data_IF_499041100564
#
_entry.id   IF_499041100564
#
_cell.length_a   1.000
_cell.length_b   1.000
_cell.length_c   1.000
_cell.angle_alpha   90.00
_cell.angle_beta   90.00
_cell.angle_gamma   90.00
#
_symmetry.space_group_name_H-M   'P 1'
#
loop_
_entity.id
_entity.type
_entity.pdbx_description
1 polymer ?
#
# COMPACT_ATOMS: atom_id res chain seq x y z
N UNK A 1 25.96 -74.77 23.06
CA UNK A 1 24.95 -75.00 22.99
C UNK A 1 24.37 -73.59 23.76
N UNK A 2 23.92 -72.51 23.07
CA UNK A 2 23.17 -71.27 24.12
C UNK A 2 21.57 -71.47 23.51
N UNK A 3 20.54 -70.82 24.47
CA UNK A 3 19.59 -71.23 24.58
C UNK A 3 18.41 -70.26 23.65
N UNK A 4 17.88 -70.41 22.87
CA UNK A 4 16.86 -70.75 21.46
C UNK A 4 16.24 -69.28 22.16
N UNK A 5 15.47 -69.30 23.50
CA UNK A 5 14.73 -68.01 24.12
C UNK A 5 14.57 -66.90 24.07
N UNK A 6 15.73 -65.70 23.36
CA UNK A 6 16.14 -64.74 22.80
C UNK A 6 15.61 -64.39 22.15
N UNK A 7 15.28 -65.55 20.92
CA UNK A 7 15.00 -64.06 19.61
C UNK A 7 13.61 -64.10 19.54
N UNK A 8 12.67 -64.74 20.40
CA UNK A 8 11.31 -64.73 20.77
C UNK A 8 10.70 -62.99 21.28
N UNK A 9 11.69 -62.59 21.88
CA UNK A 9 10.96 -60.78 22.56
C UNK A 9 11.65 -60.08 21.81
N UNK A 10 12.74 -60.23 21.46
CA UNK A 10 13.22 -59.37 20.31
C UNK A 10 11.92 -58.92 18.97
N UNK A 11 10.84 -60.22 18.82
CA UNK A 11 9.96 -59.68 17.19
C UNK A 11 9.11 -58.81 18.48
N UNK A 12 8.62 -59.10 19.37
CA UNK A 12 7.45 -58.09 19.89
C UNK A 12 8.05 -56.76 20.32
N UNK A 13 8.64 -56.88 20.50
CA UNK A 13 9.35 -55.24 21.00
C UNK A 13 9.76 -54.58 19.49
N UNK A 14 10.37 -54.98 18.60
CA UNK A 14 10.30 -54.46 17.29
C UNK A 14 8.95 -54.00 16.50
N UNK A 15 7.48 -55.52 16.77
CA UNK A 15 6.56 -55.11 16.92
C UNK A 15 5.95 -53.86 16.71
N UNK A 16 5.96 -53.20 18.69
CA UNK A 16 5.30 -52.50 19.02
C UNK A 16 5.88 -51.00 18.91
N UNK A 17 7.24 -51.37 18.60
CA UNK A 17 8.13 -50.19 18.03
C UNK A 17 7.30 -49.48 16.53
N UNK A 18 6.96 -50.60 15.12
CA UNK A 18 6.93 -50.10 14.33
C UNK A 18 5.23 -49.55 14.21
N UNK A 19 4.33 -50.16 15.08
CA UNK A 19 2.86 -50.00 15.42
C UNK A 19 2.94 -48.75 15.82
N UNK A 20 4.22 -47.98 16.76
CA UNK A 20 3.71 -46.86 17.29
C UNK A 20 4.52 -45.80 16.47
N UNK A 21 5.08 -46.24 15.56
CA UNK A 21 5.51 -45.54 14.46
C UNK A 21 4.79 -45.05 13.36
N UNK A 22 3.83 -46.26 12.72
CA UNK A 22 2.79 -45.75 11.61
C UNK A 22 1.71 -45.13 12.43
N UNK A 23 1.03 -45.21 13.71
CA UNK A 23 0.28 -44.42 14.49
C UNK A 23 1.20 -42.98 14.34
N UNK A 24 1.91 -42.60 14.75
CA UNK A 24 2.57 -41.34 14.70
C UNK A 24 2.76 -40.91 13.69
N UNK A 25 3.02 -41.35 12.66
CA UNK A 25 3.23 -40.97 11.36
C UNK A 25 1.72 -41.02 10.40
N UNK A 26 0.57 -41.63 10.73
CA UNK A 26 -0.90 -41.00 10.62
C UNK A 26 -1.53 -39.89 11.18
N UNK A 27 -0.93 -39.99 12.55
CA UNK A 27 -1.65 -38.51 13.13
C UNK A 27 -0.66 -37.43 12.50
N UNK A 28 0.37 -37.79 12.38
CA UNK A 28 1.40 -36.58 12.00
C UNK A 28 0.64 -36.43 10.58
N UNK A 29 0.37 -37.35 9.70
CA UNK A 29 0.03 -36.91 8.08
C UNK A 29 -1.69 -36.00 8.59
N UNK A 30 -2.44 -36.53 9.58
CA UNK A 30 -3.51 -36.12 9.87
C UNK A 30 -3.89 -34.54 10.59
N UNK A 31 -2.88 -34.09 10.94
CA UNK A 31 -2.33 -32.87 11.23
C UNK A 31 -1.57 -31.99 10.01
N UNK A 32 -0.82 -32.13 9.23
CA UNK A 32 -0.45 -32.11 7.92
C UNK A 32 -1.60 -31.95 6.98
N UNK A 33 -2.47 -32.61 6.78
CA UNK A 33 -3.73 -31.92 5.79
C UNK A 33 -4.18 -30.99 6.56
N UNK A 34 -4.53 -30.78 8.08
CA UNK A 34 -5.53 -29.82 9.26
C UNK A 34 -4.47 -28.28 8.31
N UNK A 35 -3.11 -28.61 8.52
CA UNK A 35 -2.20 -27.28 8.46
C UNK A 35 -2.55 -26.58 6.89
N UNK A 36 -2.25 -27.54 6.21
CA UNK A 36 -2.70 -27.49 4.91
C UNK A 36 -3.90 -26.51 4.21
N UNK A 37 -4.85 -27.09 5.05
CA UNK A 37 -6.45 -26.53 4.94
C UNK A 37 -5.98 -25.23 5.30
N UNK A 38 -6.06 -25.25 6.64
CA UNK A 38 -5.64 -23.67 7.04
C UNK A 38 -4.92 -23.08 6.78
N UNK A 39 -3.32 -22.98 6.34
CA UNK A 39 -2.91 -22.04 4.92
C UNK A 39 -3.76 -22.09 3.73
N UNK A 40 -4.44 -22.99 3.26
CA UNK A 40 -5.32 -22.59 1.92
C UNK A 40 -6.37 -21.38 2.67
N UNK A 41 -6.71 -21.98 3.47
CA UNK A 41 -8.36 -20.85 4.21
C UNK A 41 -7.81 -19.46 4.42
N UNK A 42 -6.41 -19.66 5.03
CA UNK A 42 -5.75 -18.29 5.30
C UNK A 42 -5.71 -16.94 3.97
N UNK A 43 -5.19 -17.94 2.68
CA UNK A 43 -5.12 -17.11 1.96
C UNK A 43 -6.23 -16.53 1.47
N UNK A 44 -7.26 -17.55 1.26
CA UNK A 44 -8.33 -17.00 0.52
C UNK A 44 -9.17 -16.50 1.37
N UNK A 45 -9.13 -16.51 2.57
CA UNK A 45 -9.58 -14.89 3.72
C UNK A 45 -9.35 -13.52 3.10
N UNK A 46 -7.71 -14.01 3.39
CA UNK A 46 -7.31 -12.16 2.64
C UNK A 46 -7.06 -11.73 1.56
N UNK A 47 -7.49 -12.92 0.52
CA UNK A 47 -7.84 -12.86 -0.55
C UNK A 47 -9.04 -11.91 -0.35
N UNK A 48 -10.19 -12.72 0.03
CA UNK A 48 -11.64 -11.87 0.31
C UNK A 48 -11.25 -10.91 0.80
N UNK A 49 -10.57 -10.02 2.19
CA UNK A 49 -10.14 -9.11 2.37
C UNK A 49 -9.61 -7.92 1.59
N UNK A 50 -8.59 -8.71 0.84
CA UNK A 50 -8.09 -7.71 -0.76
C UNK A 50 -9.05 -7.56 -1.26
N UNK A 51 -10.21 -7.93 -2.42
CA UNK A 51 -10.92 -7.66 -3.01
C UNK A 51 -12.47 -6.63 -2.27
N UNK A 52 -12.85 -6.89 -0.80
CA UNK A 52 -13.43 -5.65 -0.23
C UNK A 52 -12.87 -4.56 0.16
N UNK A 53 -11.27 -4.26 0.44
CA UNK A 53 -10.69 -3.17 -0.15
C UNK A 53 -10.62 -2.80 -1.53
N UNK A 54 -10.48 -3.60 -1.94
CA UNK A 54 -10.54 -2.57 -3.34
C UNK A 54 -11.53 -2.29 -4.26
N UNK A 55 -12.93 -3.10 -3.32
CA UNK A 55 -14.16 -2.25 -4.01
C UNK A 55 -14.44 -1.64 -3.12
N UNK A 56 -14.17 -1.43 -2.09
CA UNK A 56 -14.19 -0.04 -1.01
C UNK A 56 -13.66 0.90 -1.65
N UNK A 57 -12.67 1.07 -2.31
CA UNK A 57 -11.48 2.41 -2.77
C UNK A 57 -12.11 2.42 -3.98
N UNK A 58 -12.68 1.50 -4.70
CA UNK A 58 -13.01 2.09 -6.40
C UNK A 58 -14.46 2.97 -5.45
N UNK A 59 -15.38 1.80 -4.76
CA UNK A 59 -16.46 3.07 -4.73
C UNK A 59 -15.97 4.52 -3.79
N UNK A 60 -15.15 5.00 -2.80
CA UNK A 60 -15.05 6.13 -2.44
C UNK A 60 -14.38 6.90 -3.45
N UNK A 61 -13.33 6.47 -4.36
CA UNK A 61 -12.89 7.04 -5.24
C UNK A 61 -14.64 7.51 -6.62
N UNK A 62 -14.91 6.69 -6.63
CA UNK A 62 -16.23 6.92 -7.11
C UNK A 62 -16.92 8.24 -7.09
N UNK A 63 -17.36 7.98 -5.66
CA UNK A 63 -17.83 9.03 -5.05
C UNK A 63 -16.83 10.48 -4.72
N UNK A 64 -15.70 10.59 -4.85
CA UNK A 64 -15.29 11.31 -4.61
C UNK A 64 -14.78 12.27 -6.14
N UNK A 65 -15.14 11.74 -6.92
CA UNK A 65 -15.28 11.61 -8.51
C UNK A 65 -16.29 12.66 -8.86
N UNK A 66 -17.45 12.37 -8.37
CA UNK A 66 -18.67 12.63 -8.55
C UNK A 66 -18.97 14.49 -7.86
N UNK A 67 -18.40 14.27 -6.49
CA UNK A 67 -17.98 15.54 -5.44
C UNK A 67 -16.80 16.31 -6.27
N UNK A 68 -15.80 16.04 -6.80
CA UNK A 68 -15.11 16.68 -7.35
C UNK A 68 -15.79 17.26 -8.58
N UNK A 69 -16.06 16.63 -9.67
CA UNK A 69 -16.91 17.31 -10.65
C UNK A 69 -17.78 18.05 -10.46
N UNK A 70 -18.89 17.74 -9.05
CA UNK A 70 -19.95 18.88 -9.14
C UNK A 70 -18.95 19.92 -8.63
N UNK A 71 -18.25 20.01 -7.76
CA UNK A 71 -17.55 21.25 -7.10
C UNK A 71 -16.80 22.15 -8.07
N UNK A 72 -15.79 21.30 -8.83
CA UNK A 72 -14.53 22.01 -9.78
C UNK A 72 -15.14 22.41 -11.12
N UNK A 73 -15.85 21.81 -11.88
CA UNK A 73 -16.07 21.31 -13.06
C UNK A 73 -16.86 22.65 -13.40
N UNK A 74 -17.65 23.19 -13.07
CA UNK A 74 -18.39 24.28 -13.38
C UNK A 74 -16.70 25.97 -13.42
N UNK A 75 -16.24 25.21 -12.46
CA UNK A 75 -14.76 26.50 -12.29
C UNK A 75 -14.05 26.63 -13.97
N UNK A 76 -13.63 25.00 -14.04
CA UNK A 76 -13.14 24.90 -14.91
C UNK A 76 -13.67 25.11 -16.46
N UNK A 77 -15.06 24.70 -16.65
CA UNK A 77 -15.73 25.44 -17.81
C UNK A 77 -15.77 26.97 -18.08
N UNK A 78 -15.87 27.55 -17.08
CA UNK A 78 -15.78 29.39 -16.77
C UNK A 78 -14.08 30.00 -17.30
N UNK A 79 -13.04 28.82 -16.93
CA UNK A 79 -12.00 29.14 -17.43
C UNK A 79 -11.20 28.74 -18.50
N UNK A 80 -11.63 27.80 -19.39
CA UNK A 80 -11.93 27.14 -20.49
C UNK A 80 -12.70 28.79 -21.59
N UNK A 81 -13.38 28.96 -21.10
CA UNK A 81 -14.27 29.81 -21.74
C UNK A 81 -13.53 31.79 -21.85
N UNK A 82 -12.95 31.45 -20.95
CA UNK A 82 -12.16 32.81 -20.38
C UNK A 82 -10.76 32.75 -21.30
N UNK A 83 -10.19 31.38 -21.34
CA UNK A 83 -9.16 31.31 -22.25
C UNK A 83 -9.41 31.02 -24.02
N UNK A 84 -10.43 30.68 -24.02
CA UNK A 84 -11.03 30.46 -25.40
C UNK A 84 -11.42 32.53 -25.82
N UNK A 85 -11.74 33.24 -24.84
CA UNK A 85 -11.92 34.32 -25.32
C UNK A 85 -11.14 35.39 -25.30
N UNK A 86 -9.47 35.52 -24.54
CA UNK A 86 -8.70 35.88 -24.33
C UNK A 86 -7.74 35.44 -25.63
N UNK A 87 -7.40 34.31 -26.25
CA UNK A 87 -7.26 33.55 -27.07
C UNK A 87 -7.82 34.65 -28.85
N UNK A 88 -9.33 34.47 -28.68
CA UNK A 88 -9.97 34.60 -29.93
C UNK A 88 -9.30 36.10 -30.03
N UNK A 89 -8.93 36.95 -28.65
CA UNK A 89 -9.03 38.18 -28.91
C UNK A 89 -7.43 38.82 -29.16
N UNK A 90 -6.81 38.02 -29.07
CA UNK A 90 -5.05 37.92 -29.12
C UNK A 90 -5.22 37.21 -31.20
N UNK A 91 -5.97 36.60 -31.15
CA UNK A 91 -5.71 36.35 -32.48
C UNK A 91 -6.54 37.50 -33.83
N UNK A 92 -7.25 38.08 -33.02
CA UNK A 92 -8.05 39.68 -33.39
C UNK A 92 -6.67 40.76 -33.57
N UNK A 93 -6.06 41.02 -32.53
CA UNK A 93 -5.15 41.78 -32.54
C UNK A 93 -4.17 41.43 -33.54
N UNK A 94 -3.59 39.86 -33.66
CA UNK A 94 -2.78 39.42 -34.46
C UNK A 94 -3.03 39.90 -36.14
N UNK A 95 -4.09 39.36 -35.94
CA UNK A 95 -5.08 39.67 -37.63
C UNK A 95 -4.45 41.41 -37.87
N UNK A 96 -4.95 42.14 -36.83
CA UNK A 96 -5.42 43.23 -36.86
C UNK A 96 -4.16 44.24 -37.12
N UNK A 97 -3.38 43.71 -36.81
CA UNK A 97 -1.87 44.60 -36.84
C UNK A 97 -1.00 43.83 -37.73
N UNK A 98 -1.17 43.15 -38.18
CA UNK A 98 -0.59 42.16 -39.50
C UNK A 98 1.40 41.42 -39.09
N UNK A 99 1.30 41.32 -37.40
CA UNK A 99 1.87 41.06 -36.72
C UNK A 99 2.82 39.30 -37.78
N UNK A 100 4.06 39.18 -38.33
CA UNK A 100 4.79 38.37 -38.29
C UNK A 100 4.73 37.08 -38.07
N UNK A 101 4.50 35.72 -38.36
CA UNK A 101 4.54 34.65 -37.76
C UNK A 101 5.56 34.41 -36.29
N UNK A 102 6.61 35.05 -36.56
CA UNK A 102 8.05 35.19 -35.38
C UNK A 102 7.57 36.18 -34.64
N UNK A 103 7.04 36.89 -34.40
CA UNK A 103 6.20 37.82 -33.41
C UNK A 103 5.54 37.55 -32.88
N UNK A 104 4.51 36.77 -33.36
CA UNK A 104 3.37 36.11 -32.61
C UNK A 104 3.85 35.05 -31.95
N UNK A 105 4.65 33.95 -32.05
CA UNK A 105 5.16 33.46 -31.92
C UNK A 105 6.31 33.51 -30.52
N UNK A 106 6.87 34.40 -30.42
CA UNK A 106 7.95 35.41 -29.72
C UNK A 106 6.60 35.62 -28.60
N UNK A 107 5.70 36.66 -29.16
CA UNK A 107 4.51 36.82 -28.24
C UNK A 107 3.52 35.65 -27.31
N UNK A 108 3.48 34.59 -28.07
CA UNK A 108 3.32 34.08 -27.37
C UNK A 108 4.09 32.55 -26.60
N UNK A 109 5.58 32.95 -26.84
CA UNK A 109 6.30 31.94 -25.74
C UNK A 109 6.04 33.08 -24.70
N UNK A 110 6.49 34.67 -24.62
CA UNK A 110 6.38 35.34 -23.80
C UNK A 110 4.77 35.04 -22.69
N UNK A 111 3.52 35.46 -23.24
CA UNK A 111 2.53 34.55 -22.66
C UNK A 111 2.57 33.54 -22.06
N UNK A 112 2.85 32.71 -22.66
CA UNK A 112 3.34 31.05 -21.65
C UNK A 112 3.79 31.34 -20.63
N UNK A 113 4.84 32.11 -20.84
CA UNK A 113 5.68 32.33 -19.20
C UNK A 113 4.96 33.18 -18.31
N UNK A 114 3.74 33.81 -18.56
CA UNK A 114 2.81 34.30 -17.62
C UNK A 114 1.78 33.81 -17.75
N UNK A 115 1.75 32.73 -16.90
CA UNK A 115 0.72 31.69 -16.17
C UNK A 115 -0.53 31.41 -16.61
N UNK A 116 -1.80 32.81 -16.48
CA UNK A 116 -2.78 33.01 -17.45
C UNK A 116 -3.22 32.51 -18.59
N UNK A 117 -2.13 32.34 -19.66
CA UNK A 117 -2.21 32.89 -21.22
C UNK A 117 -1.53 31.33 -21.29
N UNK A 118 -0.87 31.03 -21.06
CA UNK A 118 0.33 29.79 -21.66
C UNK A 118 -0.25 28.30 -21.50
N UNK A 119 -1.12 28.14 -22.59
CA UNK A 119 -1.72 27.34 -23.35
C UNK A 119 -0.72 25.58 -23.35
N UNK A 120 0.40 25.46 -22.38
CA UNK A 120 1.40 24.55 -22.21
C UNK A 120 0.50 23.60 -21.47
N UNK A 121 -0.46 23.77 -20.38
CA UNK A 121 -1.55 22.80 -19.72
C UNK A 121 -2.68 22.77 -20.49
N UNK A 122 -3.10 21.97 -21.27
CA UNK A 122 -4.50 21.37 -21.56
C UNK A 122 -5.14 21.54 -20.58
N UNK A 123 -6.38 22.01 -20.86
CA UNK A 123 -7.32 22.61 -19.40
C UNK A 123 -7.42 22.10 -18.45
N UNK A 124 -7.45 21.61 -17.80
CA UNK A 124 -8.03 21.00 -16.38
C UNK A 124 -9.77 20.92 -16.83
N UNK A 125 -10.56 20.00 -17.60
CA UNK A 125 -11.67 20.32 -17.36
C UNK A 125 -12.75 19.64 -16.20
N UNK A 126 -12.01 19.25 -15.02
CA UNK A 126 -12.70 18.16 -14.22
C UNK A 126 -13.57 17.37 -14.32
N UNK A 127 -13.69 16.90 -15.62
CA UNK A 127 -14.92 15.74 -15.77
C UNK A 127 -15.14 14.93 -15.06
N UNK A 128 -16.26 13.73 -14.94
CA UNK A 128 -16.25 12.68 -14.09
C UNK A 128 -14.75 11.91 -14.25
N UNK A 129 -13.84 11.57 -15.25
CA UNK A 129 -12.98 10.66 -15.59
C UNK A 129 -11.52 11.14 -14.86
N UNK A 130 -11.26 12.56 -15.55
CA UNK A 130 -9.97 13.14 -14.75
C UNK A 130 -10.24 13.37 -13.61
N UNK A 131 -11.57 13.47 -12.40
CA UNK A 131 -11.87 13.86 -11.34
C UNK A 131 -11.63 11.95 -10.79
N UNK A 132 -12.10 11.27 -11.24
CA UNK A 132 -11.72 9.92 -11.09
C UNK A 132 -10.25 9.29 -10.90
N UNK A 133 -9.60 9.59 -11.75
CA UNK A 133 -8.24 9.74 -12.11
C UNK A 133 -7.80 10.54 -10.98
N UNK A 134 -7.89 11.48 -10.66
CA UNK A 134 -7.36 12.46 -9.32
C UNK A 134 -7.87 11.92 -7.73
N UNK A 135 -9.24 11.27 -7.49
CA UNK A 135 -9.03 10.38 -6.57
C UNK A 135 -8.18 8.85 -6.70
N UNK A 136 -8.28 8.15 -7.44
CA UNK A 136 -6.86 7.27 -7.49
C UNK A 136 -5.79 7.86 -6.78
N UNK A 137 -5.27 9.08 -7.58
CA UNK A 137 -4.00 9.57 -7.06
C UNK A 137 -3.41 9.79 -5.74
N UNK A 138 -4.69 10.53 -5.47
CA UNK A 138 -4.77 10.73 -3.67
C UNK A 138 -4.92 9.33 -2.88
N UNK A 139 -5.38 7.99 -3.55
CA UNK A 139 -5.71 7.14 -2.69
C UNK A 139 -3.85 6.13 -2.90
N UNK A 140 -3.60 6.83 -4.00
CA UNK A 140 -1.64 5.99 -3.99
C UNK A 140 -1.01 7.29 -3.15
N UNK A 141 -1.14 8.16 -2.38
CA UNK A 141 -0.15 8.85 -2.21
C UNK A 141 0.42 10.01 -2.47
N UNK A 142 0.48 9.68 -3.89
CA UNK A 142 0.79 10.17 -5.42
C UNK A 142 0.66 11.50 -5.65
N UNK A 143 -0.41 12.35 -5.77
CA UNK A 143 -1.42 13.28 -5.85
C UNK A 143 -0.09 13.99 -6.94
N UNK A 144 -1.06 13.77 -8.02
CA UNK A 144 -0.49 14.58 -9.33
C UNK A 144 -0.78 15.99 -9.00
N UNK A 145 0.09 16.83 -8.99
CA UNK A 145 0.18 18.07 -8.77
C UNK A 145 -0.21 19.28 -10.04
N UNK A 146 -0.50 18.30 -11.01
CA UNK A 146 -1.03 18.84 -12.53
C UNK A 146 -2.24 19.16 -12.16
N UNK A 147 -3.35 18.38 -11.39
CA UNK A 147 -4.29 18.35 -11.23
C UNK A 147 -4.92 19.18 -9.61
N UNK A 148 -4.97 20.51 -9.30
CA UNK A 148 -5.76 20.77 -7.90
C UNK A 148 -6.77 21.42 -8.03
N UNK A 149 -7.45 21.21 -6.89
CA UNK A 149 -9.03 22.08 -6.86
C UNK A 149 -8.73 23.25 -6.74
N UNK A 150 -9.33 24.48 -7.74
CA UNK A 150 -9.06 25.62 -7.54
C UNK A 150 -10.11 26.39 -6.88
N UNK A 151 -11.45 25.56 -6.54
CA UNK A 151 -12.14 26.19 -5.58
C UNK A 151 -12.28 25.52 -4.16
N UNK A 152 -12.58 26.79 -3.35
CA UNK A 152 -12.75 26.76 -2.07
C UNK A 152 -13.62 25.05 -1.33
N UNK A 153 -14.57 25.12 -2.24
CA UNK A 153 -15.69 23.37 -2.22
C UNK A 153 -14.74 22.28 -2.39
N UNK A 154 -13.82 22.35 -3.38
CA UNK A 154 -13.15 21.55 -3.72
C UNK A 154 -11.75 21.16 -2.85
N UNK A 155 -11.44 22.43 -2.24
CA UNK A 155 -10.52 22.48 -1.44
C UNK A 155 -10.70 21.59 -0.42
N UNK A 156 -12.36 21.89 0.20
CA UNK A 156 -12.72 21.33 1.72
C UNK A 156 -13.29 19.99 0.90
N UNK A 157 -13.19 19.42 0.05
CA UNK A 157 -13.56 17.86 -0.63
C UNK A 157 -12.33 17.30 -0.86
N UNK A 158 -11.57 17.75 -0.98
CA UNK A 158 -9.97 17.12 -0.93
C UNK A 158 -9.78 16.56 0.94
N UNK A 159 -9.69 17.45 1.78
CA UNK A 159 -9.47 17.40 3.32
C UNK A 159 -10.72 15.90 3.32
N UNK A 160 -11.50 16.11 3.19
CA UNK A 160 -12.69 15.56 3.66
C UNK A 160 -12.67 13.84 3.14
N UNK A 161 -12.73 14.09 1.76
CA UNK A 161 -12.33 12.36 1.05
C UNK A 161 -10.88 11.84 0.80
N UNK A 162 -9.90 13.27 1.24
CA UNK A 162 -8.34 12.55 0.81
C UNK A 162 -8.09 11.52 1.99
N UNK A 163 -8.53 12.24 3.45
CA UNK A 163 -7.94 11.68 4.95
C UNK A 163 -8.36 9.90 5.02
N UNK A 164 -9.40 9.57 4.71
CA UNK A 164 -10.13 8.70 4.38
C UNK A 164 -9.70 8.11 3.28
N UNK A 165 -9.11 8.19 2.41
CA UNK A 165 -8.73 7.67 1.27
C UNK A 165 -7.38 7.13 1.61
N UNK A 166 -6.51 7.95 2.59
CA UNK A 166 -5.14 7.56 2.89
C UNK A 166 -5.31 6.20 3.81
N UNK A 167 -6.34 6.79 4.74
CA UNK A 167 -6.32 5.40 5.80
C UNK A 167 -6.14 4.08 4.60
N UNK A 168 -7.71 4.09 3.80
CA UNK A 168 -7.80 2.79 3.43
C UNK A 168 -6.90 2.15 2.53
N UNK A 169 -6.00 3.48 1.93
CA UNK A 169 -4.86 3.25 0.99
C UNK A 169 -3.76 2.23 1.71
N UNK A 170 -3.19 2.86 3.21
CA UNK A 170 -2.46 2.06 3.78
C UNK A 170 -3.08 0.40 4.41
N UNK A 171 -4.31 0.57 4.53
CA UNK A 171 -4.68 -1.13 4.76
C UNK A 171 -4.89 -1.83 3.52
N UNK A 172 -4.90 -0.68 2.27
CA UNK A 172 -4.54 -2.08 1.02
C UNK A 172 -3.53 -1.93 0.77
N UNK A 173 -2.68 -1.28 1.29
CA UNK A 173 -0.83 -1.88 1.39
C UNK A 173 -0.50 -3.48 2.22
N UNK A 174 -0.92 -3.33 3.29
CA UNK A 174 -0.85 -4.03 4.39
C UNK A 174 -1.44 -5.30 3.79
N UNK A 175 -2.75 -4.96 3.20
CA UNK A 175 -3.35 -6.51 3.17
C UNK A 175 -2.69 -7.42 1.87
N UNK A 176 -2.80 -6.68 0.83
CA UNK A 176 -1.89 -6.67 -0.16
C UNK A 176 -0.29 -7.61 -0.27
N UNK A 177 -0.09 -7.08 0.75
CA UNK A 177 1.63 -7.52 1.17
C UNK A 177 0.91 -8.91 2.26
N UNK A 178 0.32 -8.94 2.89
CA UNK A 178 0.10 -10.19 3.29
C UNK A 178 -0.21 -11.28 2.61
N UNK A 179 -1.27 -10.80 1.40
CA UNK A 179 -1.68 -12.06 0.17
C UNK A 179 -0.09 -12.41 -0.57
N UNK A 180 0.19 -11.32 -1.06
CA UNK A 180 1.76 -11.95 -1.82
C UNK A 180 2.28 -12.65 -0.82
N UNK A 181 3.25 -12.60 0.95
CA UNK A 181 3.80 -13.21 1.38
C UNK A 181 2.60 -14.54 1.36
N UNK A 182 2.19 -15.08 1.90
CA UNK A 182 1.58 -16.41 1.68
C UNK A 182 1.65 -16.91 0.50
N UNK A 183 1.42 -16.14 -0.93
CA UNK A 183 1.28 -16.76 -1.95
C UNK A 183 2.99 -17.43 -2.31
N UNK A 184 4.16 -16.27 -2.08
CA UNK A 184 5.56 -16.79 -2.27
C UNK A 184 5.48 -17.78 -0.70
N UNK A 185 5.50 -17.65 0.21
CA UNK A 185 5.47 -18.37 1.03
C UNK A 185 4.93 -19.95 0.79
N UNK A 186 3.43 -20.22 0.29
CA UNK A 186 2.80 -21.23 -0.20
C UNK A 186 4.09 -21.97 -1.73
N UNK A 187 3.95 -20.68 -2.38
CA UNK A 187 5.33 -21.47 -3.91
C UNK A 187 5.89 -21.47 -3.21
N UNK A 188 7.28 -20.91 -2.38
CA UNK A 188 8.17 -21.95 -2.22
C UNK A 188 8.44 -23.03 -0.91
N UNK A 189 7.37 -22.96 -0.23
CA UNK A 189 7.02 -24.71 0.13
C UNK A 189 6.97 -25.43 -0.53
N UNK A 190 5.51 -25.30 -2.23
CA UNK A 190 5.38 -26.39 -3.08
C UNK A 190 6.86 -26.60 -3.77
N UNK A 191 7.91 -25.39 -4.65
CA UNK A 191 8.98 -25.56 -4.57
C UNK A 191 9.71 -26.42 -3.67
N UNK A 192 10.27 -26.44 -2.83
CA UNK A 192 11.03 -26.86 -1.98
C UNK A 192 10.90 -28.58 -2.27
N UNK A 193 9.63 -29.18 -2.02
CA UNK A 193 9.16 -30.58 -2.11
C UNK A 193 10.00 -30.87 -3.87
N UNK A 194 10.28 -30.25 -4.25
CA UNK A 194 10.71 -30.65 -5.76
C UNK A 194 12.73 -30.47 -5.72
N UNK A 195 12.98 -29.47 -5.28
CA UNK A 195 14.05 -29.70 -4.92
C UNK A 195 14.64 -30.53 -3.80
N UNK A 196 16.60 -30.23 -4.05
CA UNK A 196 16.81 -30.86 -3.08
C UNK A 196 17.11 -30.53 -1.17
N UNK A 197 16.69 -29.35 -1.44
CA UNK A 197 16.31 -28.16 -0.40
C UNK A 197 15.15 -29.21 0.21
N UNK A 198 13.87 -29.56 -0.51
CA UNK A 198 12.62 -30.58 0.28
C UNK A 198 13.46 -31.61 0.67
N UNK A 199 14.68 -32.33 0.42
CA UNK A 199 14.92 -33.18 1.41
C UNK A 199 15.58 -32.22 2.70
N UNK A 200 16.09 -31.12 2.49
CA UNK A 200 16.51 -30.70 3.77
C UNK A 200 15.08 -30.11 4.81
N UNK A 201 14.18 -29.66 4.17
CA UNK A 201 12.26 -29.61 4.56
C UNK A 201 12.09 -31.08 5.55
N UNK A 202 12.31 -32.29 4.65
CA UNK A 202 12.10 -33.83 5.85
C UNK A 202 12.95 -34.06 6.46
N UNK A 203 13.98 -33.70 6.82
CA UNK A 203 14.85 -33.63 7.32
C UNK A 203 14.89 -32.39 8.63
N UNK A 204 14.91 -31.33 8.44
CA UNK A 204 14.72 -30.21 9.21
C UNK A 204 12.63 -30.42 10.25
N UNK A 205 12.30 -30.96 9.36
CA UNK A 205 10.94 -31.77 10.25
C UNK A 205 11.08 -32.96 10.94
N UNK A 206 11.85 -33.64 11.07
CA UNK A 206 12.42 -34.48 11.91
C UNK A 206 12.98 -34.07 13.57
N UNK A 207 13.20 -33.01 13.31
CA UNK A 207 14.33 -32.74 14.64
C UNK A 207 13.19 -30.68 14.68
N UNK A 208 12.66 -30.83 15.74
CA UNK A 208 11.96 -29.38 16.08
C UNK A 208 12.80 -28.25 16.25
N UNK A 209 14.26 -28.39 16.70
CA UNK A 209 15.13 -27.37 17.19
C UNK A 209 15.55 -26.67 15.47
N UNK A 210 15.32 -28.06 14.51
CA UNK A 210 15.96 -27.53 13.12
C UNK A 210 14.78 -27.00 12.20
N UNK A 211 13.63 -27.43 12.74
CA UNK A 211 12.67 -26.87 12.14
C UNK A 211 12.16 -24.85 12.40
N UNK A 212 12.54 -24.65 13.87
CA UNK A 212 12.39 -23.38 13.80
C UNK A 212 13.52 -22.62 13.21
N UNK A 213 14.85 -22.95 13.02
CA UNK A 213 15.76 -22.11 12.04
C UNK A 213 15.75 -22.38 10.59
N UNK A 214 15.03 -23.23 9.96
CA UNK A 214 14.95 -23.18 9.15
C UNK A 214 13.43 -22.59 8.36
N UNK A 215 12.48 -22.61 9.12
CA UNK A 215 10.99 -21.72 9.36
C UNK A 215 12.09 -19.79 9.39
N UNK A 216 12.68 -19.58 10.10
CA UNK A 216 13.42 -18.20 10.20
C UNK A 216 13.92 -17.77 8.74
N UNK A 217 14.77 -19.01 8.21
CA UNK A 217 15.44 -18.53 7.00
C UNK A 217 14.42 -18.92 6.07
N UNK A 218 13.11 -19.26 5.82
CA UNK A 218 12.35 -19.42 4.97
C UNK A 218 11.94 -17.52 4.87
N UNK A 219 11.20 -17.68 6.32
CA UNK A 219 10.82 -15.80 6.37
C UNK A 219 12.01 -14.89 6.04
N UNK A 220 13.21 -15.05 5.87
CA UNK A 220 14.13 -14.21 5.51
C UNK A 220 13.85 -14.37 3.87
N UNK A 221 14.09 -15.40 3.58
CA UNK A 221 14.12 -15.45 2.08
C UNK A 221 13.24 -14.74 1.30
N UNK A 222 11.73 -15.39 2.26
CA UNK A 222 10.62 -14.64 1.63
C UNK A 222 10.77 -13.04 1.62
N UNK A 223 11.19 -12.12 2.46
CA UNK A 223 11.53 -10.79 2.63
C UNK A 223 11.92 -10.23 1.38
N UNK A 224 13.60 -10.89 1.25
CA UNK A 224 14.63 -10.38 0.15
C UNK A 224 14.06 -10.98 -1.06
N UNK A 225 12.63 -12.06 -1.10
CA UNK A 225 12.61 -11.76 -2.96
C UNK A 225 11.25 -11.17 -2.70
N UNK A 226 10.55 -10.57 -1.85
CA UNK A 226 9.81 -9.39 -1.42
C UNK A 226 10.71 -8.21 -2.15
N UNK A 227 12.12 -8.01 -1.47
CA UNK A 227 12.82 -6.48 -2.06
C UNK A 227 13.31 -6.85 -3.69
N UNK A 228 13.61 -8.06 -3.75
CA UNK A 228 14.16 -8.20 -5.87
C UNK A 228 12.71 -8.26 -6.24
N UNK A 229 11.91 -8.58 -6.03
CA UNK A 229 10.70 -8.85 -6.29
C UNK A 229 10.31 -6.89 -6.70
N UNK A 230 10.00 -6.38 -5.49
CA UNK A 230 10.35 -4.43 -5.74
C UNK A 230 11.01 -4.02 -6.56
N UNK A 231 12.40 -4.34 -6.84
CA UNK A 231 13.43 -3.88 -7.42
C UNK A 231 13.08 -4.10 -8.93
N UNK A 232 12.80 -5.01 -9.26
CA UNK A 232 12.14 -5.49 -10.58
C UNK A 232 10.98 -4.76 -11.39
N UNK A 233 10.06 -5.07 -9.93
CA UNK A 233 9.02 -4.06 -10.26
C UNK A 233 9.63 -2.70 -10.87
N UNK A 234 10.23 -1.85 -10.25
CA UNK A 234 10.69 -0.57 -10.15
C UNK A 234 11.14 -0.55 -11.78
N UNK A 235 12.00 -1.47 -12.30
CA UNK A 235 12.32 -1.40 -13.46
C UNK A 235 11.66 -1.94 -14.46
N UNK A 236 10.89 -2.93 -14.31
CA UNK A 236 10.03 -3.39 -15.14
C UNK A 236 8.61 -2.44 -15.43
N UNK A 237 8.09 -1.71 -15.22
CA UNK A 237 7.26 -0.92 -14.91
C UNK A 237 7.51 -0.22 -16.03
N UNK A 238 8.38 0.97 -16.32
CA UNK A 238 9.15 1.29 -16.88
C UNK A 238 9.22 1.18 -18.06
N UNK A 239 10.03 0.35 -18.25
CA UNK A 239 10.68 -0.77 -19.34
C UNK A 239 9.40 -1.17 -20.19
N UNK A 240 8.51 -1.94 -20.09
CA UNK A 240 7.50 -2.36 -19.98
C UNK A 240 6.45 -0.77 -20.86
N UNK A 241 5.99 -0.25 -19.92
CA UNK A 241 5.94 1.68 -20.99
C UNK A 241 6.62 1.98 -21.46
N UNK A 242 7.57 2.02 -21.42
CA UNK A 242 8.56 2.89 -22.57
C UNK A 242 8.17 1.22 -24.19
N UNK A 243 8.05 0.43 -23.73
CA UNK A 243 8.22 -0.62 -24.80
C UNK A 243 6.56 -0.47 -25.62
N UNK A 244 5.63 -0.65 -24.53
CA UNK A 244 3.88 -0.33 -25.22
C UNK A 244 4.07 1.64 -25.78
N UNK A 245 4.62 2.11 -25.52
CA UNK A 245 4.81 3.42 -26.33
C UNK A 245 5.45 3.19 -27.34
N UNK A 246 6.68 2.61 -27.83
CA UNK A 246 6.93 2.51 -28.90
C UNK A 246 6.15 1.30 -29.61
N UNK A 247 5.49 0.63 -29.12
CA UNK A 247 4.54 -0.25 -30.01
C UNK A 247 3.43 0.21 -30.98
N UNK A 248 2.57 1.36 -29.62
CA UNK A 248 0.83 2.13 -30.37
C UNK A 248 1.76 2.65 -31.13
N UNK A 249 2.65 3.27 -31.41
CA UNK A 249 2.98 4.55 -32.59
C UNK A 249 3.38 3.93 -33.79
N UNK A 250 3.85 2.91 -33.52
CA UNK A 250 4.51 2.24 -34.99
C UNK A 250 2.66 2.12 -35.65
N UNK A 251 1.47 2.62 -35.24
CA UNK A 251 0.64 2.32 -36.02
C UNK A 251 0.03 3.37 -36.14
N UNK A 252 0.51 4.96 -35.57
CA UNK A 252 -0.13 6.69 -35.38
C UNK A 252 1.00 7.41 -36.52
N UNK A 253 -0.22 7.97 -37.70
CA UNK A 253 -0.02 9.14 -38.56
C UNK A 253 1.20 9.92 -37.94
N UNK A 254 2.22 10.28 -39.20
CA UNK A 254 3.60 10.44 -38.53
C UNK A 254 3.32 12.57 -38.79
N UNK A 255 1.76 12.71 -38.23
CA UNK A 255 1.64 14.07 -38.12
C UNK A 255 1.27 14.45 -36.21
N UNK A 256 1.42 14.04 -35.33
CA UNK A 256 0.91 13.95 -34.12
C UNK A 256 2.55 14.37 -33.28
N UNK A 257 2.73 15.61 -33.30
CA UNK A 257 4.05 15.72 -32.42
C UNK A 257 4.06 15.73 -30.87
N UNK A 258 3.58 14.96 -30.28
CA UNK A 258 3.56 14.08 -28.83
C UNK A 258 5.43 13.92 -29.02
N UNK A 259 5.96 14.85 -28.57
CA UNK A 259 7.30 14.92 -27.78
C UNK A 259 7.13 13.31 -27.02
N UNK A 260 7.69 12.45 -27.63
CA UNK A 260 8.51 11.17 -26.34
C UNK A 260 8.99 11.74 -25.61
N UNK A 261 8.42 10.80 -24.31
CA UNK A 261 9.12 10.50 -23.87
C UNK A 261 10.18 9.85 -23.65
N UNK A 262 11.74 10.42 -23.46
CA UNK A 262 12.99 9.44 -23.75
C UNK A 262 12.77 8.16 -22.04
N UNK A 263 13.81 7.22 -22.45
CA UNK A 263 13.90 5.98 -21.25
C UNK A 263 14.33 6.89 -20.00
N UNK A 264 14.69 7.99 -19.86
CA UNK A 264 15.17 8.21 -19.04
C UNK A 264 13.78 9.27 -17.99
N UNK A 265 13.20 9.92 -18.90
CA UNK A 265 11.54 10.50 -18.57
C UNK A 265 10.82 9.53 -17.90
N UNK A 266 10.66 7.89 -18.52
CA UNK A 266 10.01 7.32 -18.21
C UNK A 266 10.48 6.31 -16.77
N UNK A 267 11.79 6.31 -16.48
CA UNK A 267 12.24 5.50 -15.61
C UNK A 267 12.55 6.83 -14.52
N UNK A 268 12.35 8.25 -14.57
CA UNK A 268 11.97 9.46 -13.93
C UNK A 268 10.56 9.25 -13.25
N UNK A 269 9.86 9.22 -13.94
CA UNK A 269 8.35 8.97 -13.90
C UNK A 269 7.75 8.06 -13.01
N UNK A 270 8.14 6.93 -13.48
CA UNK A 270 8.17 5.43 -11.96
C UNK A 270 8.66 5.46 -11.10
N UNK A 271 10.09 6.26 -11.16
CA UNK A 271 10.91 6.74 -9.63
C UNK A 271 9.79 7.52 -9.07
N UNK A 272 9.31 8.22 -9.58
CA UNK A 272 8.37 9.75 -8.60
C UNK A 272 7.05 8.66 -8.48
N UNK A 273 6.43 8.02 -8.95
CA UNK A 273 5.31 7.27 -8.91
C UNK A 273 5.55 6.41 -7.57
N UNK A 274 6.30 5.29 -7.60
CA UNK A 274 6.94 4.58 -6.56
C UNK A 274 7.31 5.33 -5.21
N UNK A 275 8.19 6.03 -5.61
CA UNK A 275 8.43 6.76 -4.02
C UNK A 275 7.03 8.03 -3.75
N UNK A 276 6.16 8.12 -4.16
CA UNK A 276 5.31 9.18 -3.64
C UNK A 276 5.98 10.75 -3.89
N UNK A 277 6.67 10.55 -4.49
CA UNK A 277 7.40 12.50 -4.58
C UNK A 277 5.95 13.13 -5.46
N UNK A 278 5.72 12.50 -6.32
CA UNK A 278 5.20 13.32 -7.55
C UNK A 278 4.87 14.05 -7.81
N UNK A 279 5.87 14.76 -8.55
CA UNK A 279 6.22 16.46 -8.89
C UNK A 279 5.22 16.83 -10.05
N UNK A 280 4.26 15.85 -10.40
CA UNK A 280 3.44 16.71 -11.63
C UNK A 280 3.68 17.19 -13.01
N UNK A 281 4.85 16.68 -13.13
CA UNK A 281 5.41 17.53 -14.67
C UNK A 281 5.32 16.17 -15.95
N UNK A 282 4.96 15.26 -15.74
CA UNK A 282 4.21 14.18 -16.14
C UNK A 282 2.20 14.00 -16.79
N UNK A 283 2.34 14.54 -17.61
CA UNK A 283 0.67 13.90 -17.75
C UNK A 283 0.21 12.16 -18.04
N UNK A 284 -0.49 12.20 -17.49
CA UNK A 284 -0.83 10.38 -17.69
C UNK A 284 -1.73 10.30 -19.62
N UNK A 285 -2.02 11.37 -19.95
CA UNK A 285 -3.15 11.33 -21.38
C UNK A 285 -1.41 11.26 -22.05
N UNK A 286 -0.94 12.29 -21.74
CA UNK A 286 0.16 12.35 -23.08
C UNK A 286 1.63 10.98 -22.98
N UNK A 287 1.59 10.57 -22.12
CA UNK A 287 2.40 9.24 -21.45
C UNK A 287 1.63 7.97 -22.15
N UNK A 288 0.07 7.74 -21.81
CA UNK A 288 -0.34 7.11 -22.28
C UNK A 288 -1.43 6.60 -23.53
N UNK A 289 -1.16 7.78 -24.35
CA UNK A 289 -1.35 8.08 -25.35
C UNK A 289 -2.43 7.68 -25.94
N UNK A 290 -3.43 6.73 -25.65
CA UNK A 290 -4.46 5.89 -26.20
C UNK A 290 -5.98 4.77 -25.81
N UNK A 291 -6.20 5.43 -24.24
CA UNK A 291 -7.44 5.62 -23.96
C UNK A 291 -8.08 6.27 -22.92
N UNK A 292 -8.84 6.69 -22.44
CA UNK A 292 -9.22 7.26 -21.13
C UNK A 292 -8.80 5.69 -20.05
N UNK A 293 -9.19 4.63 -20.94
CA UNK A 293 -9.43 3.49 -20.00
C UNK A 293 -8.28 3.10 -19.33
N UNK A 294 -7.23 3.01 -20.57
CA UNK A 294 -5.50 2.66 -20.52
C UNK A 294 -4.74 3.61 -18.90
N UNK A 295 -5.26 4.84 -19.27
CA UNK A 295 -4.62 5.34 -18.14
C UNK A 295 -4.85 5.12 -16.60
N UNK A 296 -6.70 4.73 -16.87
CA UNK A 296 -6.93 4.32 -14.91
C UNK A 296 -6.79 2.80 -14.91
N UNK A 297 -6.52 2.16 -16.21
CA UNK A 297 -5.73 0.69 -15.88
C UNK A 297 -4.54 0.64 -15.40
N UNK A 298 -3.43 1.84 -15.62
CA UNK A 298 -2.06 2.12 -15.63
C UNK A 298 -2.26 2.58 -14.20
N UNK A 299 -2.56 3.66 -13.40
CA UNK A 299 -2.77 4.45 -12.21
C UNK A 299 -3.20 3.13 -11.44
N UNK A 300 -4.59 1.89 -11.79
CA UNK A 300 -4.30 0.86 -10.57
C UNK A 300 -3.41 -0.16 -10.78
N UNK A 301 -2.97 -0.66 -11.85
CA UNK A 301 -1.49 -1.10 -11.89
C UNK A 301 0.02 -0.63 -10.99
N UNK A 302 -0.04 1.02 -11.21
CA UNK A 302 0.71 1.74 -10.16
C UNK A 302 0.00 1.55 -8.72
N UNK A 303 -0.81 1.75 -8.40
CA UNK A 303 -1.39 1.94 -7.14
C UNK A 303 -0.92 0.19 -6.33
N UNK A 304 -1.40 -0.76 -7.11
CA UNK A 304 -0.98 -2.06 -6.80
C UNK A 304 0.51 -2.07 -6.63
N UNK A 305 1.44 -1.94 -7.52
CA UNK A 305 2.86 -1.63 -7.46
C UNK A 305 3.42 -0.93 -6.14
N UNK A 306 2.59 0.22 -5.84
CA UNK A 306 2.94 0.60 -4.76
C UNK A 306 2.61 0.20 -3.48
N UNK A 307 0.96 -0.33 -3.29
CA UNK A 307 0.90 -1.30 -2.05
C UNK A 307 2.00 -2.63 -1.90
N UNK A 308 2.22 -3.31 -2.97
CA UNK A 308 3.42 -3.87 -2.33
C UNK A 308 4.35 -3.79 -2.20
N UNK A 309 5.26 -2.29 -2.56
CA UNK A 309 6.35 -1.59 -1.78
C UNK A 309 6.17 -1.22 -0.80
N UNK A 310 4.71 -0.70 0.09
CA UNK A 310 4.45 0.12 0.72
C UNK A 310 4.42 -0.86 1.82
N UNK A 311 3.45 -2.08 1.85
CA UNK A 311 3.21 -3.12 2.75
C UNK A 311 4.98 -4.08 2.90
N UNK A 312 5.53 -4.31 1.77
CA UNK A 312 6.77 -4.73 2.27
C UNK A 312 7.98 -4.13 3.06
N UNK A 313 7.83 -2.89 2.63
CA UNK A 313 8.82 -2.27 3.80
C UNK A 313 8.23 -2.11 5.04
N UNK A 314 7.06 -2.30 5.17
CA UNK A 314 6.40 -2.07 6.45
C UNK A 314 6.57 -3.41 7.31
N UNK A 315 6.79 -4.46 6.59
CA UNK A 315 7.41 -5.68 7.03
C UNK A 315 8.70 -5.83 7.40
N UNK A 316 9.63 -5.35 6.38
CA UNK A 316 11.03 -4.94 6.70
C UNK A 316 11.31 -4.54 8.20
N UNK A 317 10.07 -3.32 8.38
CA UNK A 317 10.39 -2.18 9.48
C UNK A 317 10.34 -3.29 10.47
N UNK A 318 8.76 -3.88 10.69
CA UNK A 318 8.63 -4.87 11.76
C UNK A 318 9.65 -5.92 12.39
N UNK A 319 10.35 -6.64 10.99
CA UNK A 319 11.44 -7.43 11.20
C UNK A 319 12.87 -6.78 11.84
N UNK A 320 13.01 -5.15 11.51
CA UNK A 320 14.21 -4.69 12.18
C UNK A 320 13.84 -4.05 13.53
N UNK A 321 12.53 -3.99 13.95
CA UNK A 321 12.45 -3.72 14.98
C UNK A 321 12.80 -4.81 16.00
N UNK A 322 12.29 -6.10 15.64
CA UNK A 322 12.86 -6.90 16.82
C UNK A 322 14.19 -7.15 16.45
N UNK A 323 14.48 -7.78 15.46
CA UNK A 323 16.08 -8.48 15.36
C UNK A 323 16.99 -7.09 15.05
N UNK A 324 16.51 -6.13 14.09
CA UNK A 324 17.69 -4.69 13.90
C UNK A 324 17.76 -4.30 15.10
N UNK A 325 16.60 -4.10 16.36
CA UNK A 325 17.49 -3.41 17.78
C UNK A 325 18.35 -4.49 18.20
N UNK A 326 18.32 -5.85 18.14
CA UNK A 326 19.22 -6.90 18.75
C UNK A 326 20.47 -7.21 17.82
N UNK A 327 20.31 -6.50 16.46
CA UNK A 327 22.04 -6.44 15.22
C UNK A 327 22.64 -5.21 15.77
N UNK A 328 21.96 -4.06 16.16
CA UNK A 328 22.32 -3.12 16.10
C UNK A 328 23.27 -2.60 17.56
N UNK A 329 22.83 -3.57 18.68
CA UNK A 329 23.19 -3.67 19.69
C UNK A 329 22.26 -3.04 21.05
N UNK A 330 21.79 -2.49 20.73
CA UNK A 330 20.50 -1.40 21.10
C UNK A 330 19.62 -2.91 21.76
N UNK A 331 19.79 -3.79 22.30
CA UNK A 331 18.92 -4.64 22.89
C UNK A 331 18.93 -4.48 24.54
N UNK A 332 19.75 -3.00 25.43
CA UNK A 332 19.63 -3.34 26.38
C UNK A 332 18.63 -2.28 26.63
N UNK A 333 18.18 -1.39 25.91
CA UNK A 333 16.95 -0.57 25.61
C UNK A 333 15.99 -1.08 25.19
N UNK A 334 15.53 -1.95 24.67
CA UNK A 334 14.45 -2.99 24.77
C UNK A 334 13.86 -3.76 25.64
N UNK A 335 14.85 -4.02 26.53
CA UNK A 335 14.87 -5.08 27.99
C UNK A 335 14.86 -4.27 28.95
N UNK A 336 14.78 -2.78 29.15
CA UNK A 336 14.73 -2.92 30.65
C UNK A 336 13.82 -2.08 31.27
N UNK A 337 12.60 -2.31 30.35
CA UNK A 337 11.36 -2.01 31.32
C UNK A 337 10.55 -3.64 31.69
N UNK A 338 10.55 -4.97 31.15
CA UNK A 338 10.31 -5.77 32.08
C UNK A 338 10.85 -6.64 33.18
N UNK A 339 12.09 -6.13 33.71
CA UNK A 339 12.54 -7.03 34.38
C UNK A 339 12.61 -6.20 36.22
N UNK A 340 11.60 -4.83 36.33
CA UNK A 340 11.46 -4.25 37.43
C UNK A 340 10.12 -4.56 37.99
N UNK A 341 9.23 -5.30 37.63
CA UNK A 341 7.80 -5.67 38.35
C UNK A 341 7.84 -7.31 38.63
N UNK A 342 9.26 -8.19 39.04
CA UNK A 342 9.25 -9.29 39.93
C UNK A 342 9.64 -9.17 41.28
N UNK A 343 10.17 -8.17 41.60
CA UNK A 343 10.65 -8.10 43.31
C UNK A 343 9.99 -7.01 43.80
N UNK A 344 8.73 -6.70 43.90
CA UNK A 344 7.93 -6.19 45.28
C UNK A 344 7.46 -7.59 45.81
N UNK A 345 8.28 -8.74 46.30
CA UNK A 345 8.22 -9.56 47.79
C UNK A 345 7.22 -8.71 48.62
N UNK A 346 6.15 -8.47 48.83
CA UNK A 346 5.53 -7.83 50.25
C UNK A 346 5.29 -9.22 51.02
N UNK A 347 5.90 -9.51 52.26
CA UNK A 347 5.58 -10.07 53.49
C UNK A 347 3.94 -9.84 53.30
N UNK A 348 2.89 -10.91 53.70
CA UNK A 348 2.10 -11.46 54.34
C UNK A 348 2.33 -11.47 55.83
N UNK A 349 2.56 -10.02 56.54
CA UNK A 349 2.31 -9.57 58.14
C UNK A 349 0.57 -10.06 58.39
N UNK A 350 0.60 -10.55 58.89
CA UNK A 350 -0.88 -10.97 59.55
C UNK A 350 -1.75 -9.24 60.13
N UNK A 351 -2.21 -8.74 59.53
CA UNK A 351 -3.55 -7.76 59.98
C UNK A 351 -4.56 -7.82 59.60
N UNK A 352 -5.20 -8.42 61.58
CA UNK A 352 -6.78 -8.82 61.71
C UNK A 352 -7.21 -7.11 61.58
N UNK A 353 -8.42 -7.10 60.56
CA UNK A 353 -9.31 -5.64 61.19
C UNK A 353 -9.98 -6.09 62.03
N UNK A 354 -9.84 -5.50 63.49
CA UNK A 354 -10.74 -4.59 64.12
C UNK A 354 -11.72 -3.80 63.52
N UNK A 355 -12.98 -4.09 63.20
CA UNK A 355 -13.90 -3.22 63.17
C UNK A 355 -14.63 -1.89 64.09
N UNK A 356 -13.92 -0.65 63.86
CA UNK A 356 -14.92 0.36 64.68
C UNK A 356 -16.54 0.65 63.99
N UNK A 357 -16.94 0.19 65.13
CA UNK A 357 -18.75 0.38 64.68
C UNK A 357 -18.95 1.61 64.27
N UNK A 358 -19.85 2.22 63.32
CA UNK A 358 -20.35 3.97 63.30
C UNK A 358 -19.77 4.53 62.73
N UNK A 359 -20.51 4.91 61.30
CA UNK A 359 -21.61 6.23 60.95
C UNK A 359 -21.93 6.00 60.07
N UNK A 360 -23.33 5.89 60.25
CA UNK A 360 -24.33 6.42 59.11
C UNK A 360 -24.65 7.49 58.72
N UNK A 361 -25.07 7.87 57.46
CA UNK A 361 -25.19 9.18 57.14
C UNK A 361 -24.51 10.16 56.50
N UNK A 362 -24.08 10.38 55.29
CA UNK A 362 -24.55 11.67 54.51
C UNK A 362 -24.32 11.26 52.94
N UNK A 363 -25.65 11.78 52.24
CA UNK A 363 -25.80 11.52 51.13
C UNK A 363 -25.01 12.72 49.83
N UNK A 364 -25.26 11.82 48.55
CA UNK A 364 -25.72 12.97 47.84
C UNK A 364 -25.42 14.72 47.80
N UNK A 365 -24.18 15.02 47.55
CA UNK A 365 -24.04 16.39 45.93
C UNK A 365 -22.89 16.05 45.27
N UNK A 366 -22.36 15.90 44.00
CA UNK A 366 -21.82 16.06 43.47
C UNK A 366 -21.95 15.72 41.61
N UNK A 367 -22.57 16.79 41.21
CA UNK A 367 -22.71 16.87 40.01
C UNK A 367 -23.73 18.26 39.91
N UNK A 368 -22.94 19.30 39.14
CA UNK A 368 -23.23 20.74 39.20
C UNK A 368 -21.55 21.47 39.08
N UNK A 369 -21.51 21.74 37.68
CA UNK A 369 -20.27 22.40 37.52
C UNK A 369 -19.64 22.29 36.04
N UNK A 370 -20.15 21.73 34.89
CA UNK A 370 -19.70 22.51 33.73
C UNK A 370 -21.23 22.56 32.71
N UNK A 371 -21.46 23.86 32.94
CA UNK A 371 -22.28 24.64 31.96
C UNK A 371 -21.96 26.55 32.30
N UNK A 372 -21.17 26.71 31.31
CA UNK A 372 -21.02 27.88 30.92
C UNK A 372 -19.22 28.24 30.51
N UNK A 373 -19.75 28.22 29.25
CA UNK A 373 -19.20 28.52 28.02
C UNK A 373 -19.46 28.53 26.76
N UNK A 374 -20.73 28.95 26.90
CA UNK A 374 -21.25 29.78 25.19
C UNK A 374 -21.96 30.53 25.34
N UNK A 375 -20.99 31.71 25.10
CA UNK A 375 -21.70 33.51 24.94
C UNK A 375 -20.60 34.03 24.83
N UNK A 376 -20.17 34.46 23.66
CA UNK A 376 -19.82 36.02 22.97
C UNK A 376 -18.39 35.76 22.02
N UNK A 377 -19.49 35.60 20.84
CA UNK A 377 -18.66 36.04 19.38
C UNK A 377 -19.71 36.27 18.47
N UNK A 378 -19.91 37.47 18.15
CA UNK A 378 -20.69 38.32 17.32
C UNK A 378 -19.54 38.58 16.59
N UNK A 379 -19.84 39.40 15.60
CA UNK A 379 -18.67 39.41 13.94
C UNK A 379 -18.91 40.84 14.23
N UNK A 380 -17.70 41.71 13.56
CA UNK A 380 -17.17 42.41 12.65
C UNK A 380 -16.92 42.15 11.65
#
# INVERSE_FOLDING_TARGET
MLPASTKAVGSKVRWKIAVRSLQANAEAAGQEGREDEQAALGCITHLRAFLIVWCLIQGWCLLGAATFAACEQPHAELQLQRRAIKQGRFEAIVARYGLNDTVVDDLREWFQDFEDLGGGWTPNTWDFYNSYLFCLTITAFNGLWYFEPATSGGKLALVLWGAPALVIGVMGGMVMARVLYLALFNHLRVWSCFTPVGSMWERARLCEASFSKWRDQVHFTCKYLLLILLLILTIHVPLTFYLIDNAVENDKDPGDDFKRNSLGENLYFSFQWVTTIGVGEFRLDAIFGSTRLASVLVVQVLILVLWVALGSAFRLFDFMGEKGALLLGLSHIVGADEEEETEVGLHEEDFSPKRPAGEEGRSKARWEGVRGLVDSASPR
#
